data_IF_562930082385
#
_entry.id   IF_562930082385
#
_cell.length_a   1.000
_cell.length_b   1.000
_cell.length_c   1.000
_cell.angle_alpha   90.00
_cell.angle_beta   90.00
_cell.angle_gamma   90.00
#
_symmetry.space_group_name_H-M   'P 1'
#
loop_
_entity.id
_entity.type
_entity.pdbx_description
1 polymer ?
#
# COMPACT_ATOMS: atom_id res chain seq x y z
N UNK A 1 -1.57 27.23 -15.49
CA UNK A 1 -2.09 26.67 -14.87
C UNK A 1 -1.16 25.97 -13.69
N UNK A 2 -1.24 26.29 -12.71
CA UNK A 2 -0.30 26.14 -11.56
C UNK A 2 -0.29 23.95 -11.26
N UNK A 3 0.39 23.54 -11.19
CA UNK A 3 0.95 22.44 -11.05
C UNK A 3 0.94 22.69 -8.92
N UNK A 4 0.16 22.46 -8.12
CA UNK A 4 0.07 23.09 -7.06
C UNK A 4 1.34 21.77 -6.31
N UNK A 5 2.81 22.20 -5.90
CA UNK A 5 3.75 21.18 -5.35
C UNK A 5 2.64 20.55 -4.29
N UNK A 6 3.00 19.72 -3.94
CA UNK A 6 2.48 18.87 -2.92
C UNK A 6 3.16 19.57 -1.34
N UNK A 7 4.00 19.92 -1.15
CA UNK A 7 4.39 20.83 0.02
C UNK A 7 4.06 22.13 0.31
N UNK A 8 2.89 22.51 -0.71
CA UNK A 8 2.06 23.61 -0.30
C UNK A 8 0.62 24.05 -0.19
N UNK A 9 0.05 22.45 0.81
CA UNK A 9 -0.84 22.40 1.28
C UNK A 9 -0.74 23.93 2.37
N UNK A 10 -1.57 24.85 2.55
CA UNK A 10 -1.52 25.79 3.20
C UNK A 10 -2.36 25.13 4.79
N UNK A 11 -2.43 23.84 4.86
CA UNK A 11 -2.77 23.18 6.18
C UNK A 11 -1.56 22.71 6.90
N UNK A 12 -0.87 23.90 7.33
CA UNK A 12 0.41 23.42 8.59
C UNK A 12 -0.29 22.67 10.07
N UNK A 13 -1.78 21.85 9.77
CA UNK A 13 -2.32 21.10 10.61
C UNK A 13 -2.20 19.85 10.24
N UNK A 14 -2.98 18.88 11.24
CA UNK A 14 -2.74 17.01 10.64
C UNK A 14 -4.12 17.17 9.89
N UNK A 15 -3.76 16.47 8.77
CA UNK A 15 -4.77 16.77 7.37
C UNK A 15 -5.03 15.15 7.22
N UNK A 16 -6.17 14.79 7.10
CA UNK A 16 -6.50 13.51 6.87
C UNK A 16 -5.99 12.80 5.11
N UNK A 17 -5.31 12.04 5.24
CA UNK A 17 -4.39 11.53 3.94
C UNK A 17 -5.24 9.95 3.64
N UNK A 18 -4.77 9.43 2.72
CA UNK A 18 -4.92 8.31 2.26
C UNK A 18 -2.89 7.94 2.54
N UNK A 19 -2.58 6.51 2.95
CA UNK A 19 -1.39 6.35 3.21
C UNK A 19 -1.31 4.79 2.99
N UNK A 20 -0.07 4.52 1.80
CA UNK A 20 0.24 3.18 1.61
C UNK A 20 1.59 2.74 2.50
N UNK A 21 1.73 1.61 2.43
CA UNK A 21 3.03 1.11 3.02
C UNK A 21 3.47 -0.18 2.07
N UNK A 22 4.39 -0.23 1.61
CA UNK A 22 5.23 -1.56 0.60
C UNK A 22 6.26 -1.88 1.46
N UNK A 23 5.99 -3.28 1.41
CA UNK A 23 7.29 -4.45 1.84
C UNK A 23 7.49 -5.26 0.62
N UNK A 24 8.88 -5.63 0.24
CA UNK A 24 8.90 -6.43 -0.45
C UNK A 24 9.87 -7.49 0.31
N UNK A 25 9.91 -9.02 0.05
CA UNK A 25 10.79 -9.98 0.21
C UNK A 25 11.06 -10.74 -0.89
N UNK A 26 12.42 -11.62 -1.04
CA UNK A 26 12.47 -12.55 -2.17
C UNK A 26 14.16 -11.38 -2.59
N UNK A 27 14.86 -12.26 -3.59
CA UNK A 27 16.17 -11.45 -3.42
C UNK A 27 16.43 -10.54 -4.93
N UNK A 28 16.80 -9.58 -4.25
CA UNK A 28 17.29 -7.99 -4.71
C UNK A 28 18.75 -8.34 -5.54
N UNK A 29 19.02 -7.73 -6.53
CA UNK A 29 20.18 -7.72 -6.81
C UNK A 29 20.35 -6.01 -6.91
N UNK A 30 21.05 -5.47 -5.84
CA UNK A 30 21.60 -4.22 -5.66
C UNK A 30 20.67 -3.84 -4.64
N UNK A 31 20.64 -2.40 -4.01
CA UNK A 31 19.80 -2.12 -2.72
C UNK A 31 18.39 -2.39 -2.75
N UNK A 32 17.74 -3.39 -2.18
CA UNK A 32 16.90 -3.93 -1.59
C UNK A 32 15.35 -2.53 -1.86
N UNK A 33 15.48 -1.76 -1.17
CA UNK A 33 14.99 -1.04 -1.37
C UNK A 33 14.68 0.16 -2.35
N UNK A 34 15.89 0.65 -3.05
CA UNK A 34 16.24 1.35 -4.33
C UNK A 34 14.88 0.77 -5.38
N UNK A 35 15.13 -0.63 -5.28
CA UNK A 35 14.41 -1.77 -6.15
C UNK A 35 12.97 -1.89 -5.90
N UNK A 36 12.69 -2.00 -4.68
CA UNK A 36 11.03 -1.66 -4.12
C UNK A 36 10.49 -0.47 -4.70
N UNK A 37 11.30 0.84 -4.60
CA UNK A 37 10.57 2.08 -4.57
C UNK A 37 10.92 1.90 -6.66
N UNK A 38 11.40 1.06 -6.92
CA UNK A 38 11.71 1.10 -8.80
C UNK A 38 10.25 0.93 -8.86
N UNK A 39 9.30 -0.25 -8.25
CA UNK A 39 8.45 -0.74 -8.48
C UNK A 39 7.22 -0.67 -8.33
N UNK A 40 7.44 0.05 -7.13
CA UNK A 40 6.55 0.87 -6.14
C UNK A 40 5.97 2.37 -7.29
N UNK A 41 7.18 2.82 -7.58
CA UNK A 41 7.14 4.46 -8.56
C UNK A 41 6.42 3.59 -10.20
N UNK A 42 6.97 3.06 -10.47
CA UNK A 42 5.90 2.51 -11.89
C UNK A 42 4.72 2.40 -11.63
N UNK A 43 4.50 1.47 -10.70
CA UNK A 43 3.12 0.58 -10.32
C UNK A 43 2.04 1.99 -10.19
N UNK A 44 2.36 3.00 -9.40
CA UNK A 44 2.03 4.25 -9.09
C UNK A 44 1.83 4.84 -10.37
N UNK A 45 2.90 5.38 -11.58
CA UNK A 45 2.57 6.39 -12.68
C UNK A 45 1.50 5.25 -13.47
N UNK A 46 1.47 4.02 -13.38
CA UNK A 46 0.39 3.00 -14.38
C UNK A 46 -0.39 3.50 -13.71
N UNK A 47 -0.76 3.31 -12.35
CA UNK A 47 -2.42 4.24 -11.77
C UNK A 47 -2.73 5.28 -11.77
N UNK A 48 -1.62 6.28 -12.27
CA UNK A 48 -2.22 7.80 -12.25
C UNK A 48 -2.19 8.68 -10.60
N UNK A 49 -1.03 8.13 -10.00
CA UNK A 49 -0.92 8.45 -8.86
C UNK A 49 -0.08 9.74 -8.84
N UNK A 50 0.06 10.94 -9.23
CA UNK A 50 0.74 11.73 -9.85
C UNK A 50 0.90 12.69 -8.77
N UNK A 51 0.19 12.60 -7.94
CA UNK A 51 0.12 13.20 -6.33
C UNK A 51 0.51 12.40 -5.37
N UNK A 52 1.09 11.54 -5.38
CA UNK A 52 1.65 10.72 -4.26
C UNK A 52 3.01 10.90 -3.76
N UNK A 53 3.17 11.20 -2.45
CA UNK A 53 5.06 11.62 -2.39
C UNK A 53 5.44 10.13 -1.82
N UNK A 54 6.23 9.58 -2.60
CA UNK A 54 7.30 8.67 -2.07
C UNK A 54 8.01 8.97 -0.67
N UNK A 55 8.56 7.85 0.05
CA UNK A 55 9.60 7.67 0.77
C UNK A 55 10.23 6.70 1.49
N UNK A 56 11.39 6.29 0.79
CA UNK A 56 11.91 5.41 1.17
C UNK A 56 12.20 5.03 2.85
N UNK A 57 11.71 3.86 3.12
CA UNK A 57 11.46 3.52 4.52
C UNK A 57 12.52 2.47 4.83
N UNK A 58 13.07 2.41 5.67
CA UNK A 58 13.70 1.28 6.56
C UNK A 58 13.59 -0.34 5.88
N UNK A 59 12.40 -0.51 6.11
CA UNK A 59 11.48 -1.74 5.69
C UNK A 59 10.94 -2.12 4.52
N UNK A 60 10.91 -0.78 4.12
CA UNK A 60 10.11 -0.99 2.59
C UNK A 60 9.53 0.89 2.25
N UNK A 61 8.87 0.83 1.52
CA UNK A 61 8.22 2.32 0.90
C UNK A 61 6.86 2.74 1.40
N UNK A 62 7.08 4.03 1.69
CA UNK A 62 5.66 4.68 1.80
C UNK A 62 5.16 5.63 0.99
N UNK A 63 3.62 5.57 1.11
CA UNK A 63 3.49 6.73 -0.41
C UNK A 63 2.61 7.45 0.66
N UNK A 64 2.27 9.15 0.59
CA UNK A 64 1.03 9.53 1.48
C UNK A 64 0.54 10.38 0.41
N UNK A 65 -0.36 9.87 0.21
CA UNK A 65 -1.28 10.70 -1.11
C UNK A 65 -1.91 12.07 -0.22
N UNK A 66 -1.98 12.95 -1.22
CA UNK A 66 -2.79 14.17 -1.31
C UNK A 66 -4.12 14.46 -0.55
N UNK A 67 -4.90 15.18 -0.34
CA UNK A 67 -6.07 15.23 0.29
C UNK A 67 -6.85 15.24 -0.66
N UNK A 68 -8.36 14.59 -0.74
CA UNK A 68 -8.83 14.97 -1.66
C UNK A 68 -8.93 14.05 -2.82
N UNK A 69 -8.10 13.13 -2.67
CA UNK A 69 -7.78 11.61 -3.74
C UNK A 69 -9.39 10.90 -4.06
N UNK A 70 -9.47 10.54 -4.78
CA UNK A 70 -10.83 9.22 -4.72
C UNK A 70 -9.91 8.05 -4.54
N UNK A 71 -10.25 7.55 -3.42
CA UNK A 71 -9.51 7.08 -2.49
C UNK A 71 -9.42 5.05 -3.43
N UNK A 72 -11.14 5.02 -3.28
CA UNK A 72 -11.72 3.80 -4.13
C UNK A 72 -10.69 3.33 -5.20
N UNK A 73 -10.93 4.48 -6.59
CA UNK A 73 -9.43 4.25 -7.34
C UNK A 73 -8.15 3.86 -7.54
N UNK A 74 -7.50 5.05 -6.17
CA UNK A 74 -6.03 4.43 -5.66
C UNK A 74 -6.19 3.38 -4.91
N UNK A 75 -6.94 2.79 -3.99
CA UNK A 75 -6.38 1.46 -3.92
C UNK A 75 -6.72 0.42 -5.17
N UNK A 76 -7.75 0.46 -6.02
CA UNK A 76 -8.21 -0.31 -6.62
C UNK A 76 -7.07 -0.10 -8.05
N UNK A 77 -6.46 0.45 -7.99
CA UNK A 77 -5.48 0.98 -9.72
C UNK A 77 -4.36 0.69 -9.19
N UNK A 78 -3.69 1.34 -8.23
CA UNK A 78 -2.32 0.71 -7.21
C UNK A 78 -1.97 -0.80 -7.40
N UNK A 79 -3.25 -1.30 -6.81
CA UNK A 79 -3.27 -3.13 -6.39
C UNK A 79 -3.29 -3.46 -7.41
N UNK A 80 -3.97 -2.90 -8.71
CA UNK A 80 -3.82 -3.81 -10.22
C UNK A 80 -2.71 -3.47 -10.43
N UNK A 81 -1.92 -2.36 -10.47
CA UNK A 81 -0.88 -2.20 -11.88
C UNK A 81 0.48 -3.08 -10.80
N UNK A 82 0.47 -2.60 -9.28
CA UNK A 82 1.27 -3.34 -8.56
C UNK A 82 1.52 -5.05 -8.63
N UNK A 83 0.39 -5.15 -8.97
CA UNK A 83 0.22 -6.96 -9.26
C UNK A 83 0.83 -6.83 -10.94
N UNK A 84 0.08 -6.37 -11.91
CA UNK A 84 0.88 -6.72 -13.01
C UNK A 84 1.99 -6.01 -12.99
N UNK A 85 3.02 -4.98 -12.61
CA UNK A 85 4.49 -5.30 -12.52
C UNK A 85 4.99 -5.48 -11.91
N UNK A 86 4.44 -6.97 -10.39
CA UNK A 86 5.11 -7.98 -10.48
C UNK A 86 5.37 -9.02 -11.26
N UNK A 87 4.17 -9.64 -12.03
CA UNK A 87 4.19 -10.53 -12.87
C UNK A 87 5.10 -10.03 -14.02
N UNK A 88 5.10 -9.15 -14.32
CA UNK A 88 6.41 -9.12 -15.32
C UNK A 88 7.47 -8.97 -15.15
N UNK A 89 7.73 -8.37 -13.52
CA UNK A 89 8.86 -9.17 -13.60
C UNK A 89 9.34 -10.47 -13.10
N UNK A 90 8.27 -10.86 -12.84
CA UNK A 90 8.41 -12.18 -11.97
C UNK A 90 8.29 -13.39 -13.21
N UNK A 91 7.94 -12.99 -14.46
CA UNK A 91 7.30 -13.67 -15.59
C UNK A 91 8.62 -14.86 -16.01
N UNK A 92 9.96 -14.94 -15.83
CA UNK A 92 10.88 -15.37 -16.14
C UNK A 92 11.83 -16.06 -14.86
N UNK A 93 11.33 -15.76 -13.82
CA UNK A 93 11.76 -16.15 -11.99
C UNK A 93 10.60 -17.21 -11.61
N UNK A 94 11.53 -18.92 -11.08
CA UNK A 94 11.02 -19.42 -10.39
C UNK A 94 11.38 -19.15 -8.71
N UNK A 95 10.04 -19.92 -7.98
CA UNK A 95 10.18 -20.10 -6.52
C UNK A 95 11.19 -18.93 -6.24
N UNK A 96 12.09 -18.97 -5.30
CA UNK A 96 12.34 -18.42 -4.59
C UNK A 96 13.48 -16.72 -4.88
N UNK A 97 13.69 -16.37 -6.39
CA UNK A 97 13.83 -15.59 -7.21
C UNK A 97 12.68 -14.43 -7.59
N UNK A 98 11.22 -14.79 -7.35
CA UNK A 98 10.48 -14.31 -7.30
C UNK A 98 10.86 -12.64 -6.45
N UNK A 99 10.64 -11.74 -6.72
CA UNK A 99 10.06 -10.75 -5.73
C UNK A 99 8.31 -10.42 -5.38
N UNK A 100 8.08 -10.82 -3.96
CA UNK A 100 6.95 -10.79 -3.52
C UNK A 100 6.75 -9.34 -2.79
N UNK A 101 5.10 -8.88 -2.50
CA UNK A 101 5.31 -7.58 -1.99
C UNK A 101 4.14 -7.96 -1.07
N UNK A 102 3.96 -7.44 0.26
CA UNK A 102 2.64 -7.14 0.80
C UNK A 102 2.63 -5.42 1.02
N UNK A 103 0.93 -4.96 0.49
CA UNK A 103 0.82 -3.64 0.56
C UNK A 103 -0.04 -3.74 1.53
N UNK A 104 -0.42 -2.46 1.87
CA UNK A 104 -1.54 -1.83 2.88
C UNK A 104 -1.87 -0.80 2.74
N UNK A 105 -3.19 -0.59 3.17
CA UNK A 105 -3.89 0.52 2.96
C UNK A 105 -4.50 1.23 4.25
N UNK A 106 -4.18 2.28 4.98
CA UNK A 106 -4.91 3.14 6.05
C UNK A 106 -5.23 4.85 6.05
N UNK A 107 -6.18 5.35 5.89
CA UNK A 107 -7.15 6.68 5.88
C UNK A 107 -6.42 7.01 7.49
N UNK A 108 -5.92 8.11 7.54
CA UNK A 108 -6.29 8.97 8.87
C UNK A 108 -5.50 10.25 8.89
N UNK A 109 -4.93 10.75 10.19
CA UNK A 109 -4.34 12.22 10.21
C UNK A 109 -3.27 12.02 10.15
N UNK A 110 -1.93 12.64 9.14
CA UNK A 110 -0.96 13.01 8.64
C UNK A 110 -0.34 14.28 8.67
N UNK A 111 0.63 14.31 9.28
CA UNK A 111 1.71 15.66 9.39
C UNK A 111 2.81 15.55 8.95
N UNK A 112 3.04 16.86 8.16
CA UNK A 112 4.46 16.81 7.61
C UNK A 112 5.24 17.41 8.23
N UNK A 113 6.41 16.94 8.34
CA UNK A 113 7.81 17.44 9.56
C UNK A 113 8.72 17.41 7.69
N UNK A 114 10.01 18.42 8.58
CA UNK A 114 11.12 18.28 7.67
C UNK A 114 12.00 17.03 7.13
N UNK A 115 11.42 15.62 8.67
CA UNK A 115 12.17 14.18 8.10
C UNK A 115 10.78 13.18 7.48
N UNK A 116 9.83 13.96 7.08
CA UNK A 116 8.71 13.73 5.87
C UNK A 116 7.39 13.51 6.83
N UNK A 117 6.69 12.06 6.86
CA UNK A 117 5.42 12.17 7.13
C UNK A 117 5.65 11.33 8.60
N UNK A 118 4.70 11.93 9.23
CA UNK A 118 4.23 11.38 10.60
C UNK A 118 2.65 11.25 10.75
N UNK A 119 2.48 10.65 12.07
CA UNK A 119 1.06 10.59 12.80
C UNK A 119 0.65 9.05 12.76
N UNK A 120 -0.41 9.20 13.79
CA UNK A 120 -1.18 7.40 13.76
C UNK A 120 -1.49 6.78 12.34
N UNK A 121 -1.36 7.65 11.95
CA UNK A 121 -2.10 7.05 10.26
C UNK A 121 -0.75 6.28 9.66
N UNK A 122 0.50 7.26 9.83
CA UNK A 122 1.81 6.32 9.19
C UNK A 122 2.13 5.62 9.94
N UNK A 123 2.02 5.31 11.49
CA UNK A 123 2.17 4.60 11.95
C UNK A 123 1.69 2.75 11.92
N UNK A 124 0.07 3.49 11.67
CA UNK A 124 -1.01 1.80 11.29
C UNK A 124 -0.86 1.57 10.26
N UNK A 125 -0.39 2.27 8.76
CA UNK A 125 -0.51 1.69 7.90
C UNK A 125 0.63 1.06 7.76
N UNK A 126 2.43 1.49 7.87
CA UNK A 126 3.18 0.57 8.11
C UNK A 126 3.08 -0.76 9.11
N UNK A 127 2.43 -0.86 10.03
CA UNK A 127 2.20 -2.08 11.52
C UNK A 127 1.31 -3.09 10.63
N UNK A 128 0.08 -2.62 9.75
CA UNK A 128 -0.28 -3.40 8.82
C UNK A 128 0.22 -4.28 8.50
N UNK A 129 1.30 -3.39 7.08
CA UNK A 129 2.14 -4.07 6.51
C UNK A 129 3.28 -5.25 6.44
N UNK A 130 3.38 -4.70 7.94
CA UNK A 130 4.74 -5.50 8.66
C UNK A 130 3.60 -6.58 9.91
N UNK A 131 2.63 -7.08 9.83
CA UNK A 131 1.61 -7.72 10.95
C UNK A 131 2.26 -8.99 10.17
N UNK A 132 2.23 -9.86 11.30
CA UNK A 132 2.24 -11.22 10.88
C UNK A 132 0.88 -12.50 9.92
N UNK A 133 -0.36 -11.52 10.36
CA UNK A 133 -1.07 -12.06 9.33
C UNK A 133 -0.95 -11.78 7.92
N UNK A 134 -0.83 -10.87 7.30
CA UNK A 134 -0.15 -10.81 6.09
C UNK A 134 0.81 -11.05 5.11
N UNK A 135 1.79 -11.09 6.72
CA UNK A 135 3.00 -12.48 6.02
C UNK A 135 1.89 -13.48 6.07
N UNK A 136 1.55 -13.97 6.70
CA UNK A 136 1.02 -15.74 6.67
C UNK A 136 0.29 -15.73 4.92
N UNK A 137 -0.54 -14.47 5.09
CA UNK A 137 -1.36 -14.69 3.82
C UNK A 137 -0.85 -14.74 2.32
N UNK A 138 0.43 -14.21 2.31
CA UNK A 138 1.10 -14.02 1.37
C UNK A 138 1.68 -15.20 1.21
N UNK A 139 2.58 -16.08 2.74
CA UNK A 139 3.00 -17.55 2.12
C UNK A 139 2.74 -18.27 1.96
N UNK A 140 1.07 -18.44 2.79
CA UNK A 140 0.00 -19.75 2.13
C UNK A 140 -0.46 -19.24 0.78
N UNK A 141 -0.25 -18.41 -0.01
CA UNK A 141 -0.71 -17.82 -1.38
C UNK A 141 0.50 -18.21 -2.39
N UNK A 142 1.36 -18.87 -2.79
CA UNK A 142 2.22 -19.20 -3.28
C UNK A 142 2.22 -19.00 -5.00
N UNK A 143 0.74 -19.02 -5.48
CA UNK A 143 0.91 -18.40 -6.74
C UNK A 143 0.67 -17.20 -6.98
N UNK A 144 0.44 -16.63 -5.66
CA UNK A 144 0.20 -14.77 -5.21
C UNK A 144 1.69 -13.94 -5.12
N UNK A 145 2.37 -12.87 -5.80
CA UNK A 145 2.85 -12.13 -5.70
C UNK A 145 2.90 -11.07 -4.92
N UNK A 146 1.70 -10.50 -4.77
CA UNK A 146 1.02 -9.42 -3.92
C UNK A 146 -0.12 -10.04 -2.46
N UNK A 147 0.12 -9.66 -1.83
CA UNK A 147 -1.25 -9.67 -0.82
C UNK A 147 -1.31 -8.45 -0.02
N UNK A 148 -2.45 -7.95 0.14
CA UNK A 148 -3.19 -6.96 0.26
C UNK A 148 -3.88 -6.71 1.67
N UNK A 149 -3.22 -5.69 3.18
CA UNK A 149 -4.40 -5.50 3.85
C UNK A 149 -4.82 -3.40 3.51
N UNK A 150 -6.35 -3.78 4.20
CA UNK A 150 -6.99 -2.26 4.51
C UNK A 150 -7.31 -2.47 5.43
N UNK A 151 -7.48 -1.38 6.48
CA UNK A 151 -7.84 -0.89 7.53
C UNK A 151 -9.83 -0.91 7.36
N UNK A 152 -10.17 -1.50 8.00
CA UNK A 152 -11.93 -1.63 7.79
C UNK A 152 -12.33 -0.80 7.96
N UNK A 153 -12.49 0.57 8.85
CA UNK A 153 -12.81 1.99 8.10
C UNK A 153 -12.90 2.55 6.66
N UNK A 154 -11.71 2.10 6.51
CA UNK A 154 -11.05 2.46 5.17
C UNK A 154 -12.16 1.81 4.20
N UNK A 155 -12.53 0.10 4.06
CA UNK A 155 -12.64 -0.45 3.62
C UNK A 155 -14.21 -0.42 3.41
N UNK A 156 -14.90 -0.06 5.05
CA UNK A 156 -16.22 0.38 4.69
C UNK A 156 -16.54 1.17 3.98
N UNK A 157 -16.09 2.50 4.37
CA UNK A 157 -16.19 3.80 3.26
C UNK A 157 -16.14 3.37 1.92
N UNK A 158 -15.66 2.63 1.46
CA UNK A 158 -14.90 2.17 -0.10
C UNK A 158 -15.89 0.75 -0.42
N UNK A 159 -16.44 0.40 0.11
CA UNK A 159 -17.03 -0.54 -0.50
C UNK A 159 -18.71 -0.40 -1.05
N UNK A 160 -19.38 1.03 -1.19
CA UNK A 160 -20.20 1.50 -1.49
C UNK A 160 -19.77 3.21 -1.81
N UNK A 161 -20.48 2.71 -3.36
CA UNK A 161 -21.18 1.61 -4.29
C UNK A 161 -20.27 0.24 -4.61
N UNK A 162 -20.48 -0.76 -4.32
CA UNK A 162 -20.00 -1.56 -4.52
C UNK A 162 -19.12 -1.91 -6.12
N UNK A 163 -17.54 -2.00 -5.44
CA UNK A 163 -16.48 -2.33 -6.84
C UNK A 163 -15.99 -3.19 -6.86
N UNK A 164 -16.37 -3.85 -8.06
CA UNK A 164 -16.07 -5.17 -7.96
C UNK A 164 -14.20 -5.75 -7.80
N UNK A 165 -13.82 -4.64 -7.55
CA UNK A 165 -12.19 -5.05 -7.01
C UNK A 165 -11.91 -4.53 -5.46
N UNK A 166 -12.75 -4.41 -4.69
CA UNK A 166 -13.10 -4.26 -3.80
C UNK A 166 -14.45 -4.67 -2.87
N UNK A 167 -14.92 -5.97 -3.25
CA UNK A 167 -16.03 -6.29 -3.34
C UNK A 167 -15.64 -7.22 -1.36
N UNK A 168 -16.03 -7.07 -0.17
CA UNK A 168 -15.85 -7.05 1.03
C UNK A 168 -15.56 -9.19 1.33
N UNK A 169 -16.07 -9.88 0.22
CA UNK A 169 -16.25 -11.50 -0.03
C UNK A 169 -14.95 -11.69 0.08
N UNK A 170 -14.00 -10.70 -0.80
CA UNK A 170 -12.61 -11.06 -1.23
C UNK A 170 -11.53 -11.17 -0.14
N UNK A 171 -12.17 -11.21 1.16
CA UNK A 171 -11.19 -10.39 2.29
C UNK A 171 -11.54 -11.31 3.15
N UNK A 172 -10.56 -11.70 3.76
CA UNK A 172 -10.69 -12.22 5.10
C UNK A 172 -10.64 -11.25 6.52
N UNK A 173 -11.23 -11.06 7.45
CA UNK A 173 -11.12 -10.37 8.60
C UNK A 173 -10.12 -10.73 9.37
N UNK A 174 -9.39 -9.62 10.27
CA UNK A 174 -8.29 -9.83 10.98
C UNK A 174 -8.61 -8.83 11.82
N UNK A 175 -7.64 -8.90 12.80
CA UNK A 175 -7.06 -7.41 13.65
C UNK A 175 -5.96 -7.24 14.08
N UNK A 176 -5.33 -6.10 13.45
CA UNK A 176 -3.91 -6.27 13.89
C UNK A 176 -3.30 -5.29 14.75
N UNK A 177 -3.37 -5.68 15.87
CA UNK A 177 -2.94 -5.05 17.06
C UNK A 177 -1.82 -4.74 17.26
N UNK A 178 -1.55 -3.25 17.64
CA UNK A 178 -0.65 -2.50 17.83
C UNK A 178 0.04 -2.26 19.36
N UNK A 179 1.16 -2.06 19.98
CA UNK A 179 1.44 -1.40 21.20
C UNK A 179 0.29 -0.46 21.82
N UNK A 180 0.13 0.32 20.71
CA UNK A 180 -1.27 1.50 21.08
C UNK A 180 -3.08 1.61 20.73
N UNK A 181 -3.08 0.54 20.00
CA UNK A 181 -4.15 -0.02 19.00
C UNK A 181 -4.81 -1.16 18.74
N UNK A 182 -5.69 -1.40 18.66
CA UNK A 182 -6.02 -2.89 17.88
C UNK A 182 -6.81 -1.93 16.71
N UNK A 183 -6.73 -2.77 15.42
CA UNK A 183 -7.14 -1.89 14.02
C UNK A 183 -7.42 -3.15 13.53
N UNK A 184 -8.85 -3.04 13.38
CA UNK A 184 -9.87 -4.27 12.55
C UNK A 184 -9.46 -3.55 11.05
N UNK A 185 -9.04 -5.15 10.48
CA UNK A 185 -8.65 -4.75 9.38
C UNK A 185 -8.88 -6.24 8.26
N UNK A 186 -8.90 -6.20 7.31
CA UNK A 186 -9.24 -6.85 5.85
C UNK A 186 -8.16 -7.51 5.16
N UNK A 187 -7.36 -8.88 4.69
CA UNK A 187 -6.73 -9.26 4.31
C UNK A 187 -7.19 -9.96 2.81
N UNK A 188 -6.34 -9.98 1.73
CA UNK A 188 -6.72 -10.75 0.68
C UNK A 188 -5.28 -11.38 0.11
N UNK A 189 -4.96 -12.22 -0.65
CA UNK A 189 -3.67 -13.01 -1.28
C UNK A 189 -4.58 -11.55 -2.78
N UNK A 190 -3.34 -11.09 -3.65
CA UNK A 190 -4.41 -10.65 -5.11
C UNK A 190 -3.66 -11.80 -5.91
N UNK A 191 -4.66 -12.11 -6.51
CA UNK A 191 -4.64 -13.40 -7.67
C UNK A 191 -3.61 -12.53 -9.04
N UNK A 192 -2.58 -13.32 -9.57
CA UNK A 192 -1.79 -13.12 -11.07
C UNK A 192 -2.68 -12.07 -11.83
N UNK A 193 -2.69 -11.20 -12.69
CA UNK A 193 -3.46 -10.88 -13.46
C UNK A 193 -4.19 -11.64 -14.74
N UNK A 194 -5.21 -11.63 -14.56
CA UNK A 194 -5.88 -12.61 -15.53
C UNK A 194 -5.62 -12.14 -17.35
#
# INVERSE_FOLDING_TARGET
MDVLDPLTDPLTGPVRRLCVAVEGEGPLRGDPRSRLAEVVERAGVAAGLDHATLQIQPTGVLLVLTSGVDEARVVAGLTRELCTTLWHRNRDRAGDRRMRCRLSFHQGLVRITDDGFTGQAVTAVAQMCASDDLRAELAGSPASDLAMIISGPLLDDLAYPESPDLHKTRFRPVVVTTPTRSIPAYIHAVGPPG
#
